data_IF_210050951980
#
_entry.id   IF_210050951980
#
_cell.length_a   1.000
_cell.length_b   1.000
_cell.length_c   1.000
_cell.angle_alpha   90.00
_cell.angle_beta   90.00
_cell.angle_gamma   90.00
#
_symmetry.space_group_name_H-M   'P 1'
#
loop_
_entity.id
_entity.type
_entity.pdbx_description
1 polymer ?
#
# COMPACT_ATOMS: atom_id res chain seq x y z
N UNK A 1 -7.13 -14.67 -15.73
CA UNK A 1 -7.21 -14.00 -15.47
C UNK A 1 -7.00 -13.12 -14.03
N UNK A 2 -5.79 -12.11 -14.43
CA UNK A 2 -5.44 -11.80 -13.01
C UNK A 2 -6.29 -11.11 -12.12
N UNK A 3 -6.65 -11.62 -11.11
CA UNK A 3 -7.60 -10.53 -10.39
C UNK A 3 -7.04 -9.35 -9.73
N UNK A 4 -7.38 -8.43 -10.78
CA UNK A 4 -6.90 -6.94 -10.01
C UNK A 4 -7.88 -6.74 -8.84
N UNK A 5 -7.60 -7.15 -7.42
CA UNK A 5 -8.10 -7.18 -6.48
C UNK A 5 -7.35 -5.25 -5.70
N UNK A 6 -8.23 -4.53 -6.17
CA UNK A 6 -7.99 -3.38 -5.74
C UNK A 6 -7.31 -3.12 -4.14
N UNK A 7 -6.35 -2.71 -4.08
CA UNK A 7 -5.84 -1.98 -2.49
C UNK A 7 -7.04 -2.30 -1.79
N UNK A 8 -7.16 -2.67 -0.71
CA UNK A 8 -7.81 -2.45 0.22
C UNK A 8 -7.23 -1.07 0.94
N UNK A 9 -7.63 0.20 0.43
CA UNK A 9 -7.47 1.48 0.52
C UNK A 9 -8.08 2.08 2.03
N UNK A 10 -7.35 2.60 2.84
CA UNK A 10 -7.67 2.85 4.15
C UNK A 10 -8.52 4.42 3.60
N UNK A 11 -9.72 4.71 3.71
CA UNK A 11 -10.19 5.95 4.26
C UNK A 11 -9.38 6.45 5.18
N UNK A 12 -9.43 7.86 5.33
CA UNK A 12 -8.99 8.55 6.32
C UNK A 12 -9.99 8.65 7.53
N UNK A 13 -10.92 8.70 7.33
CA UNK A 13 -11.90 8.24 8.73
C UNK A 13 -11.86 6.53 9.23
N UNK A 14 -10.99 5.99 8.56
CA UNK A 14 -11.05 4.55 9.00
C UNK A 14 -10.06 4.60 10.31
N UNK A 15 -10.56 3.68 11.25
CA UNK A 15 -9.90 3.61 12.77
C UNK A 15 -8.88 2.14 12.94
N UNK A 16 -7.96 2.21 13.25
CA UNK A 16 -6.79 0.87 13.08
C UNK A 16 -6.66 1.29 15.01
N UNK A 17 -7.03 -0.30 15.01
CA UNK A 17 -7.02 -0.47 16.30
C UNK A 17 -5.80 -1.50 16.87
N UNK A 18 -4.95 -1.05 17.96
CA UNK A 18 -3.65 -1.70 18.38
C UNK A 18 -3.96 -2.45 19.85
N UNK A 19 -5.13 -2.84 20.24
CA UNK A 19 -5.74 -3.34 21.48
C UNK A 19 -6.62 -2.40 22.25
N UNK A 20 -5.54 -1.93 23.06
CA UNK A 20 -5.99 -0.21 23.55
C UNK A 20 -6.29 0.99 23.26
N UNK A 21 -5.22 1.35 22.24
CA UNK A 21 -5.04 2.81 21.79
C UNK A 21 -5.81 2.07 20.07
N UNK A 22 -6.64 3.68 19.44
CA UNK A 22 -6.93 3.62 18.60
C UNK A 22 -6.60 4.88 18.11
N UNK A 23 -6.40 4.47 16.59
CA UNK A 23 -6.15 5.64 15.99
C UNK A 23 -6.69 5.91 14.99
N UNK A 24 -7.04 7.21 13.86
CA UNK A 24 -7.46 7.29 12.85
C UNK A 24 -6.21 7.31 11.93
N UNK A 25 -6.63 5.98 10.73
CA UNK A 25 -5.62 6.07 9.56
C UNK A 25 -5.36 7.49 9.68
N UNK A 26 -5.94 8.58 8.91
CA UNK A 26 -5.83 9.85 8.39
C UNK A 26 -4.68 10.49 9.07
N UNK A 27 -4.87 10.62 10.55
CA UNK A 27 -3.59 10.63 11.88
C UNK A 27 -2.07 10.22 11.33
N UNK A 28 -2.75 8.72 11.60
CA UNK A 28 -1.18 7.98 11.30
C UNK A 28 -0.40 8.24 10.11
N UNK A 29 -1.31 8.49 8.83
CA UNK A 29 -0.89 9.24 7.84
C UNK A 29 -0.04 10.08 7.77
N UNK A 30 -0.56 11.73 8.32
CA UNK A 30 0.37 12.89 8.57
C UNK A 30 1.25 12.78 9.72
N UNK A 31 1.16 11.77 10.62
CA UNK A 31 2.05 11.75 10.94
C UNK A 31 3.50 11.02 10.71
N UNK A 32 3.15 9.95 10.03
CA UNK A 32 4.44 9.57 8.73
C UNK A 32 4.92 10.72 8.28
N UNK A 33 3.53 11.47 7.27
CA UNK A 33 4.31 12.19 6.80
C UNK A 33 4.89 13.68 7.26
N UNK A 34 5.06 14.25 8.66
CA UNK A 34 5.66 15.10 9.44
C UNK A 34 7.05 14.14 9.28
N UNK A 35 7.08 12.86 10.10
CA UNK A 35 8.52 12.45 10.18
C UNK A 35 9.34 12.32 8.32
N UNK A 36 8.75 12.10 7.75
CA UNK A 36 9.20 12.39 6.88
C UNK A 36 9.87 13.65 6.47
N UNK A 37 9.52 14.60 6.50
CA UNK A 37 10.46 16.04 6.57
C UNK A 37 10.95 16.53 7.35
N UNK A 38 10.88 15.61 8.49
CA UNK A 38 12.62 15.69 9.78
C UNK A 38 13.88 15.53 8.68
N UNK A 39 14.39 16.68 9.32
CA UNK A 39 15.96 16.76 8.49
C UNK A 39 16.41 15.11 8.70
N UNK A 40 16.33 14.18 9.86
CA UNK A 40 17.00 12.83 10.03
C UNK A 40 17.23 11.94 9.37
N UNK A 41 16.17 11.85 8.21
CA UNK A 41 16.14 10.74 7.10
C UNK A 41 16.84 11.49 6.09
N UNK A 42 16.82 12.97 5.76
CA UNK A 42 17.62 13.77 4.83
C UNK A 42 19.03 13.70 4.93
N UNK A 43 19.65 13.59 6.16
CA UNK A 43 20.67 13.44 6.74
C UNK A 43 21.09 11.82 6.33
N UNK A 44 20.47 11.11 6.69
CA UNK A 44 20.94 9.46 6.28
C UNK A 44 20.83 9.12 5.31
N UNK A 45 20.26 9.84 3.95
CA UNK A 45 19.79 9.52 2.74
C UNK A 45 21.51 10.19 2.47
N UNK A 46 21.67 11.30 2.56
CA UNK A 46 22.99 12.25 2.02
C UNK A 46 24.06 11.23 2.49
N UNK A 47 24.51 11.08 3.91
CA UNK A 47 25.61 9.70 4.18
C UNK A 47 25.12 8.90 3.62
N UNK A 48 24.30 8.12 3.25
CA UNK A 48 24.50 6.58 2.34
C UNK A 48 24.92 7.14 1.07
N UNK A 49 24.49 8.25 0.34
CA UNK A 49 24.75 8.55 -1.14
C UNK A 49 26.57 9.05 -0.76
N UNK A 50 26.85 9.90 0.21
CA UNK A 50 27.97 10.07 0.27
C UNK A 50 29.02 9.02 0.16
N UNK A 51 28.63 7.85 1.02
CA UNK A 51 29.77 6.67 1.19
C UNK A 51 29.99 6.07 -0.33
N UNK A 52 28.13 5.86 -1.22
CA UNK A 52 28.68 5.53 -2.84
C UNK A 52 29.51 6.86 -3.65
N UNK A 53 29.38 7.44 -3.14
CA UNK A 53 31.09 8.53 -4.06
C UNK A 53 29.73 9.54 -4.62
N UNK A 54 28.24 9.48 -4.27
CA UNK A 54 27.25 10.63 -4.94
C UNK A 54 27.50 11.50 -3.48
N UNK A 55 28.01 12.77 -3.81
CA UNK A 55 28.23 13.74 -2.81
C UNK A 55 27.12 15.17 -3.37
N UNK A 56 25.95 14.94 -2.78
CA UNK A 56 25.14 15.90 -3.06
C UNK A 56 24.96 17.11 -1.96
N UNK A 57 25.18 18.54 -2.94
CA UNK A 57 25.10 19.73 -1.90
C UNK A 57 23.84 20.23 -1.47
N UNK A 58 23.25 20.17 -0.26
CA UNK A 58 21.62 20.20 0.66
C UNK A 58 21.96 21.45 0.80
N UNK A 59 23.60 22.43 0.56
CA UNK A 59 23.54 23.74 1.11
C UNK A 59 23.39 23.81 2.46
N UNK A 60 23.79 24.58 3.20
CA UNK A 60 22.99 25.20 4.49
C UNK A 60 23.50 26.34 5.12
N UNK A 61 23.39 26.62 6.21
CA UNK A 61 23.67 27.93 7.37
C UNK A 61 24.18 28.05 7.88
N UNK A 62 25.57 28.75 7.95
CA UNK A 62 26.04 29.31 9.38
C UNK A 62 25.73 29.47 10.78
N UNK A 63 25.23 29.11 11.83
CA UNK A 63 25.08 30.04 13.01
C UNK A 63 26.17 30.16 14.10
N UNK A 64 26.74 31.22 13.87
CA UNK A 64 27.65 31.10 14.87
C UNK A 64 28.84 30.42 14.74
N UNK A 65 29.55 29.60 15.48
CA UNK A 65 30.10 28.39 15.17
C UNK A 65 29.97 27.16 14.68
N UNK A 66 28.52 27.24 14.30
CA UNK A 66 28.04 25.52 13.88
C UNK A 66 28.01 26.20 12.84
N UNK A 67 27.76 24.98 11.47
CA UNK A 67 27.36 24.98 10.39
C UNK A 67 26.30 23.82 10.36
N UNK A 68 25.17 24.14 9.71
CA UNK A 68 23.92 23.40 9.93
C UNK A 68 23.42 22.67 8.41
N UNK A 69 23.68 21.64 8.03
CA UNK A 69 23.06 21.38 6.40
C UNK A 69 21.45 21.26 6.46
N UNK A 70 20.96 21.80 5.10
CA UNK A 70 19.48 21.84 5.16
C UNK A 70 18.67 20.53 4.34
N UNK A 71 19.37 19.21 5.18
CA UNK A 71 18.61 17.98 5.39
C UNK A 71 17.02 17.98 4.69
N UNK A 72 16.44 18.74 5.27
CA UNK A 72 15.07 19.26 5.14
C UNK A 72 14.61 19.50 3.53
N UNK A 73 15.47 20.06 2.84
CA UNK A 73 15.54 20.01 1.31
C UNK A 73 15.33 18.79 0.27
N UNK A 74 15.83 17.50 0.94
CA UNK A 74 15.17 16.67 0.35
C UNK A 74 14.06 16.44 0.10
N UNK A 75 13.13 16.09 1.05
CA UNK A 75 11.62 16.42 0.89
C UNK A 75 10.67 17.75 1.18
N UNK A 76 11.32 18.81 0.87
CA UNK A 76 10.70 19.98 0.96
C UNK A 76 10.93 20.49 0.11
N UNK A 77 12.04 21.79 0.00
CA UNK A 77 11.87 23.01 -1.21
C UNK A 77 12.75 22.37 -2.49
N UNK A 78 13.27 21.09 -2.48
CA UNK A 78 14.13 20.94 -3.45
C UNK A 78 15.92 21.25 -3.12
N UNK A 79 16.47 20.16 -3.72
CA UNK A 79 17.96 20.40 -3.62
C UNK A 79 18.36 20.71 -5.40
N UNK A 80 19.28 22.26 -5.70
CA UNK A 80 19.36 22.74 -7.10
C UNK A 80 19.85 21.99 -7.97
N UNK A 81 19.65 21.79 -9.01
CA UNK A 81 20.47 20.42 -10.13
C UNK A 81 20.57 21.16 -11.57
N UNK A 82 21.36 20.70 -12.14
CA UNK A 82 20.62 20.78 -13.68
C UNK A 82 20.61 19.20 -14.28
N UNK A 83 19.56 19.20 -15.24
CA UNK A 83 19.39 17.97 -16.30
C UNK A 83 19.96 17.79 -17.61
N UNK A 84 20.63 17.43 -18.04
CA UNK A 84 20.50 16.85 -19.36
C UNK A 84 20.02 15.82 -19.67
N UNK A 85 18.57 16.06 -20.22
CA UNK A 85 17.62 14.76 -20.92
C UNK A 85 18.24 13.95 -22.53
N UNK A 86 18.39 13.34 -22.91
CA UNK A 86 19.17 12.65 -24.02
C UNK A 86 18.52 12.80 -25.13
N UNK A 87 19.01 13.58 -25.88
CA UNK A 87 18.28 14.55 -27.36
C UNK A 87 18.25 15.94 -26.89
N UNK A 88 18.22 16.08 -25.19
CA UNK A 88 18.33 18.01 -25.30
C UNK A 88 19.97 18.09 -25.84
N UNK A 89 19.40 19.55 -26.25
CA UNK A 89 20.47 20.31 -26.60
C UNK A 89 21.56 21.33 -25.55
N UNK A 90 20.74 21.45 -24.94
CA UNK A 90 21.51 21.89 -23.44
C UNK A 90 20.74 21.46 -22.13
N UNK A 91 21.59 21.90 -20.76
CA UNK A 91 21.37 21.83 -20.00
C UNK A 91 20.14 22.88 -19.28
N UNK A 92 19.37 21.73 -18.71
CA UNK A 92 18.35 22.14 -17.93
C UNK A 92 18.62 22.49 -16.39
N UNK A 93 18.53 23.54 -16.12
CA UNK A 93 18.52 24.07 -14.16
C UNK A 93 16.83 24.17 -13.73
N UNK A 94 17.21 23.35 -12.75
CA UNK A 94 15.92 22.56 -12.16
C UNK A 94 15.94 22.92 -10.32
N UNK A 95 15.64 22.20 -9.81
CA UNK A 95 15.67 21.24 -8.47
C UNK A 95 15.16 19.43 -8.56
N UNK A 96 15.58 19.08 -7.67
CA UNK A 96 15.43 17.82 -7.38
C UNK A 96 14.81 17.64 -5.97
N UNK A 97 13.74 16.81 -6.08
CA UNK A 97 12.81 16.34 -4.42
C UNK A 97 12.64 15.09 -4.45
N UNK A 98 12.19 14.69 -3.09
CA UNK A 98 11.63 13.73 -2.93
C UNK A 98 10.49 13.57 -2.85
N UNK A 99 9.53 13.40 -3.98
CA UNK A 99 7.91 13.15 -3.05
C UNK A 99 7.65 11.49 -2.79
N UNK A 100 7.39 11.30 -1.26
CA UNK A 100 6.69 10.10 -0.67
C UNK A 100 4.92 10.19 -0.93
N UNK A 101 4.36 9.24 -1.61
CA UNK A 101 3.19 8.90 -0.81
C UNK A 101 3.19 7.76 -0.05
N UNK A 102 2.60 8.21 1.32
CA UNK A 102 2.56 7.13 2.34
C UNK A 102 1.42 6.05 2.29
N UNK A 103 1.33 4.96 1.61
CA UNK A 103 0.15 4.32 1.43
C UNK A 103 0.80 3.52 2.69
N UNK A 104 -0.58 3.03 2.98
CA UNK A 104 -1.07 1.96 4.44
C UNK A 104 -1.49 0.79 3.32
N UNK A 105 -1.42 -0.42 4.34
CA UNK A 105 -2.02 -1.25 3.52
C UNK A 105 -2.71 -2.17 5.26
N UNK A 106 -4.05 -2.88 4.81
CA UNK A 106 -4.56 -3.51 5.87
C UNK A 106 -4.33 -5.18 5.19
N UNK A 107 -3.89 -5.67 5.95
CA UNK A 107 -3.64 -7.86 5.59
C UNK A 107 -4.49 -8.27 6.97
N UNK A 108 -5.92 -8.12 6.69
CA UNK A 108 -6.52 -9.09 7.26
C UNK A 108 -6.41 -10.91 7.68
N UNK A 109 -6.41 -11.27 8.37
CA UNK A 109 -6.59 -12.62 8.29
C UNK A 109 -6.90 -13.47 7.97
N UNK A 110 -6.72 -14.66 7.21
CA UNK A 110 -7.94 -15.58 5.78
C UNK A 110 -8.85 -15.97 7.15
N UNK A 111 -10.09 -15.97 7.15
CA UNK A 111 -11.07 -16.24 7.35
C UNK A 111 -11.15 -17.70 8.02
N UNK A 112 -10.80 -18.18 9.38
CA UNK A 112 -11.20 -19.23 9.79
C UNK A 112 -12.53 -19.93 8.57
N UNK A 113 -12.44 -20.91 8.10
CA UNK A 113 -13.30 -21.10 7.86
C UNK A 113 -13.65 -22.15 8.78
N UNK A 114 -14.63 -21.79 9.83
CA UNK A 114 -15.40 -23.15 10.76
C UNK A 114 -15.79 -24.44 9.55
N UNK A 115 -14.79 -25.28 9.51
CA UNK A 115 -15.56 -26.74 9.07
C UNK A 115 -16.76 -26.48 9.67
N UNK A 116 -17.74 -26.62 9.11
CA UNK A 116 -19.19 -26.69 9.62
C UNK A 116 -19.40 -27.98 9.57
N UNK A 117 -19.01 -28.76 10.98
CA UNK A 117 -19.15 -30.57 10.38
C UNK A 117 -20.64 -30.95 9.81
N UNK A 118 -20.17 -31.46 9.06
CA UNK A 118 -21.21 -32.28 8.17
C UNK A 118 -22.32 -32.85 9.13
N UNK A 119 -23.08 -32.00 9.04
CA UNK A 119 -24.54 -32.61 9.77
C UNK A 119 -24.62 -34.19 9.32
N UNK A 120 -24.70 -34.94 10.09
CA UNK A 120 -25.35 -36.55 9.59
C UNK A 120 -26.15 -35.98 10.25
N UNK A 121 -27.12 -35.59 9.58
CA UNK A 121 -28.13 -36.22 9.31
C UNK A 121 -29.04 -37.12 8.94
N UNK A 122 -30.03 -38.19 9.28
CA UNK A 122 -30.36 -39.58 8.75
C UNK A 122 -30.85 -39.24 7.60
N UNK A 123 -30.87 -40.50 6.83
CA UNK A 123 -31.39 -40.94 5.05
C UNK A 123 -32.98 -40.19 5.78
N UNK A 124 -33.36 -39.62 5.07
CA UNK A 124 -35.11 -38.98 5.04
C UNK A 124 -35.12 -39.10 3.56
N UNK A 125 -35.56 -39.81 2.83
CA UNK A 125 -36.27 -40.36 1.32
C UNK A 125 -36.83 -39.02 0.71
N UNK A 126 -36.00 -37.95 -0.29
CA UNK A 126 -36.81 -37.19 -0.77
C UNK A 126 -38.01 -37.29 -0.94
N UNK A 127 -38.92 -36.32 -0.87
CA UNK A 127 -40.46 -36.16 -0.96
C UNK A 127 -40.56 -36.68 -2.57
N UNK A 128 -41.45 -37.12 -3.24
CA UNK A 128 -41.54 -37.50 -4.52
C UNK A 128 -41.87 -36.38 -5.24
N UNK A 129 -40.60 -35.82 -6.16
CA UNK A 129 -40.53 -34.71 -7.21
C UNK A 129 -41.30 -35.06 -8.22
N UNK A 130 -42.69 -33.94 -8.41
CA UNK A 130 -43.35 -34.12 -9.90
C UNK A 130 -42.26 -34.40 -11.14
N UNK A 131 -41.08 -34.15 -10.86
CA UNK A 131 -40.31 -33.98 -12.11
C UNK A 131 -39.76 -35.75 -11.85
N UNK A 132 -39.51 -36.61 -10.82
CA UNK A 132 -39.56 -38.00 -11.17
C UNK A 132 -40.50 -38.70 -12.23
N UNK A 133 -41.62 -38.19 -11.41
CA UNK A 133 -42.49 -38.83 -13.00
C UNK A 133 -42.52 -38.84 -14.50
N UNK A 134 -41.85 -37.55 -14.54
CA UNK A 134 -41.33 -37.15 -16.34
C UNK A 134 -40.47 -38.21 -16.45
N UNK A 135 -39.27 -38.28 -15.59
CA UNK A 135 -38.29 -39.17 -15.82
C UNK A 135 -38.96 -40.53 -16.24
N UNK A 136 -39.53 -40.96 -15.37
CA UNK A 136 -40.23 -42.56 -15.19
C UNK A 136 -40.81 -42.56 -16.58
N UNK A 137 -41.69 -41.42 -16.92
CA UNK A 137 -42.16 -41.79 -18.65
C UNK A 137 -41.62 -41.65 -19.37
N UNK A 138 -40.19 -40.73 -20.11
CA UNK A 138 -39.43 -40.80 -20.54
C UNK A 138 -38.28 -41.97 -20.85
N UNK A 139 -38.30 -42.66 -20.12
CA UNK A 139 -37.53 -43.92 -19.61
C UNK A 139 -38.46 -45.36 -20.36
N UNK A 140 -39.84 -45.36 -19.70
CA UNK A 140 -40.86 -46.45 -20.37
C UNK A 140 -41.06 -46.36 -21.91
N UNK A 141 -41.09 -44.95 -22.48
CA UNK A 141 -41.48 -44.97 -23.81
C UNK A 141 -39.78 -45.31 -24.75
N UNK A 142 -38.62 -45.07 -24.39
CA UNK A 142 -37.84 -45.75 -25.21
C UNK A 142 -37.55 -47.63 -24.97
N UNK A 143 -38.59 -48.04 -24.70
CA UNK A 143 -38.40 -49.88 -24.91
C UNK A 143 -39.26 -50.11 -25.54
N UNK A 144 -40.50 -49.65 -26.28
CA UNK A 144 -41.28 -50.17 -27.42
C UNK A 144 -40.32 -49.76 -28.95
#
# INVERSE_FOLDING_TARGET
>A
MEDNYNLQNFGENDVLSFGTPMFKVGKLKEEVKKLLHEPTLGEQLSNSLSSQNLRIDVGGESRGRYYYKFYNKWFGDGISCELLKIGAKDWQKGKVKINLQVSLEFCPDEPETEDIPAINEPEISPPESPLDDLRQMINQENQQ
#
